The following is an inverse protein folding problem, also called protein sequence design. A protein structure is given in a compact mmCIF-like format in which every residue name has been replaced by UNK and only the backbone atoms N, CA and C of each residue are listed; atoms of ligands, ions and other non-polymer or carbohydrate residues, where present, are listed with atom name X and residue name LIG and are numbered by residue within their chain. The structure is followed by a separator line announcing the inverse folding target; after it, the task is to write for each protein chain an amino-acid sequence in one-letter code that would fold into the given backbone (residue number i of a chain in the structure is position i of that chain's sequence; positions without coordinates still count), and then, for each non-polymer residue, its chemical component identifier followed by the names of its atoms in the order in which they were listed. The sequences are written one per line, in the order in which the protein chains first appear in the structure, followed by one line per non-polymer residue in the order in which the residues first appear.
data_IF_738409586033
#
_entry.id   IF_738409586033
#
_cell.length_a   1.000
_cell.length_b   1.000
_cell.length_c   1.000
_cell.angle_alpha   90.00
_cell.angle_beta   90.00
_cell.angle_gamma   90.00
#
_symmetry.space_group_name_H-M   'P 1'
#
loop_
_entity.id
_entity.type
_entity.pdbx_description
1 polymer ?
#
# COMPACT_ATOMS: atom_id res chain seq x y z
N UNK A 1 33.35 -39.98 -26.91
CA UNK A 1 34.21 -39.34 -26.34
C UNK A 1 33.85 -38.00 -25.26
N UNK A 2 33.96 -38.67 -24.69
CA UNK A 2 33.42 -37.88 -23.38
C UNK A 2 34.30 -37.33 -22.43
N UNK A 3 34.03 -35.45 -21.90
CA UNK A 3 34.92 -34.52 -21.76
C UNK A 3 34.23 -33.86 -21.01
N UNK A 4 34.11 -34.58 -19.58
CA UNK A 4 33.56 -33.87 -18.26
C UNK A 4 34.58 -32.87 -17.98
N UNK A 5 34.43 -31.68 -17.93
CA UNK A 5 34.99 -30.84 -16.64
C UNK A 5 34.47 -31.26 -15.56
N UNK A 6 35.51 -31.49 -14.51
CA UNK A 6 35.01 -31.47 -13.26
C UNK A 6 34.74 -30.67 -12.39
N UNK A 7 33.51 -30.32 -11.67
CA UNK A 7 33.51 -29.27 -10.31
C UNK A 7 34.91 -29.01 -8.78
N UNK A 8 35.74 -29.79 -9.38
CA UNK A 8 36.87 -29.66 -8.38
C UNK A 8 38.39 -28.95 -9.27
N UNK A 9 37.90 -28.67 -10.58
CA UNK A 9 38.77 -28.56 -11.70
C UNK A 9 38.68 -26.63 -11.76
N UNK A 10 37.40 -25.83 -11.53
CA UNK A 10 37.28 -24.87 -11.56
C UNK A 10 37.61 -23.79 -10.55
N UNK A 11 37.81 -24.38 -8.86
CA UNK A 11 38.31 -23.74 -8.03
C UNK A 11 39.79 -23.94 -7.15
N UNK A 12 40.65 -24.06 -8.14
CA UNK A 12 41.67 -24.19 -8.03
C UNK A 12 42.71 -22.58 -9.16
N UNK A 13 41.61 -21.90 -9.46
CA UNK A 13 42.24 -20.61 -9.91
C UNK A 13 42.08 -19.59 -9.18
N UNK A 14 42.23 -19.24 -8.07
CA UNK A 14 42.43 -18.06 -7.46
C UNK A 14 44.00 -17.86 -6.84
N UNK A 15 44.85 -16.87 -7.51
CA UNK A 15 46.39 -16.76 -6.59
C UNK A 15 46.98 -15.61 -7.12
N UNK A 16 46.69 -14.10 -6.62
CA UNK A 16 48.29 -14.02 -6.66
C UNK A 16 48.40 -12.54 -7.87
N UNK A 17 47.89 -11.31 -7.75
CA UNK A 17 49.13 -10.52 -8.58
C UNK A 17 48.70 -8.83 -7.40
N UNK A 18 49.03 -8.30 -6.62
CA UNK A 18 49.97 -7.93 -5.45
C UNK A 18 49.72 -6.47 -5.78
N UNK A 19 49.38 -5.46 -4.44
CA UNK A 19 49.85 -4.05 -4.38
C UNK A 19 49.61 -2.90 -5.30
N UNK A 20 49.05 -1.84 -4.77
CA UNK A 20 49.34 -0.95 -5.26
C UNK A 20 48.35 0.30 -4.19
N UNK A 21 48.80 0.79 -3.48
CA UNK A 21 48.48 2.22 -2.36
C UNK A 21 48.72 3.28 -3.05
N UNK A 22 47.80 4.07 -3.26
CA UNK A 22 47.70 5.44 -3.31
C UNK A 22 46.71 6.39 -2.55
N UNK A 23 46.78 6.55 -1.50
CA UNK A 23 46.50 7.71 -0.98
C UNK A 23 46.81 9.07 -1.32
N UNK A 24 45.88 10.24 -2.14
CA UNK A 24 46.25 11.33 -1.94
C UNK A 24 44.96 11.91 -1.32
N UNK A 25 45.22 12.61 -0.01
CA UNK A 25 44.48 13.46 0.50
C UNK A 25 45.15 14.74 0.04
N UNK A 26 43.62 15.66 -0.62
CA UNK A 26 44.55 17.25 -0.57
C UNK A 26 43.95 17.37 0.58
N UNK A 27 44.48 18.41 1.54
CA UNK A 27 43.92 19.10 2.54
C UNK A 27 44.29 20.47 2.02
N UNK A 28 43.35 21.16 1.65
CA UNK A 28 43.80 22.91 1.46
C UNK A 28 43.48 23.77 3.14
N UNK A 29 44.06 24.27 2.99
CA UNK A 29 44.68 25.08 4.55
C UNK A 29 43.16 25.84 4.85
N UNK A 30 43.18 25.95 5.98
CA UNK A 30 42.71 27.42 7.14
C UNK A 30 42.70 28.50 6.39
N UNK A 31 41.79 29.49 6.67
CA UNK A 31 42.07 30.91 6.71
C UNK A 31 41.66 31.54 8.31
N UNK A 32 42.53 32.01 8.72
CA UNK A 32 42.74 32.74 10.26
C UNK A 32 41.78 33.70 10.46
N UNK A 33 41.56 33.73 11.92
CA UNK A 33 40.25 34.70 12.45
C UNK A 33 40.15 36.17 12.09
N UNK A 34 39.16 36.96 12.31
CA UNK A 34 38.93 38.11 12.33
C UNK A 34 37.71 38.00 13.28
N UNK A 35 37.80 37.95 14.66
CA UNK A 35 36.91 38.59 15.54
C UNK A 35 35.90 39.78 15.75
N UNK A 36 34.67 39.49 15.40
CA UNK A 36 33.77 40.29 15.57
C UNK A 36 32.43 40.10 16.89
N UNK A 37 32.73 40.68 17.83
CA UNK A 37 31.91 40.65 19.03
C UNK A 37 30.62 40.68 19.00
N UNK A 38 30.37 39.59 20.05
CA UNK A 38 28.51 39.03 20.64
C UNK A 38 27.61 40.34 20.86
N UNK A 39 27.12 40.56 20.45
CA UNK A 39 25.76 41.36 20.61
C UNK A 39 24.50 40.30 21.29
N UNK A 40 24.93 40.35 22.88
CA UNK A 40 23.70 40.03 23.51
C UNK A 40 22.48 40.52 23.46
N UNK A 41 21.86 40.35 22.23
CA UNK A 41 20.53 40.16 22.48
C UNK A 41 19.62 39.05 23.09
N UNK A 42 19.06 39.68 24.49
CA UNK A 42 18.18 39.31 25.73
C UNK A 42 16.83 38.24 24.26
N UNK A 43 17.06 36.82 24.27
CA UNK A 43 16.05 36.49 23.68
C UNK A 43 15.04 36.19 24.81
N UNK A 44 13.25 36.94 24.57
CA UNK A 44 12.33 35.80 25.02
C UNK A 44 12.29 34.40 24.85
N UNK A 45 12.42 33.36 25.28
CA UNK A 45 12.28 32.04 24.78
C UNK A 45 11.17 31.74 23.72
N UNK A 46 11.81 31.63 22.67
CA UNK A 46 11.01 31.31 21.35
C UNK A 46 10.77 30.00 22.07
N UNK A 47 8.83 30.25 21.89
CA UNK A 47 8.50 28.91 22.03
C UNK A 47 8.64 28.03 21.10
N UNK A 48 9.60 27.04 21.33
CA UNK A 48 9.33 25.56 20.57
C UNK A 48 8.21 25.33 20.20
N UNK A 49 8.20 25.55 18.94
CA UNK A 49 6.61 25.23 18.33
C UNK A 49 7.04 23.91 17.76
N UNK A 50 6.90 22.88 18.92
CA UNK A 50 6.38 21.62 18.67
C UNK A 50 5.32 21.07 17.51
N UNK A 51 6.44 20.41 16.53
CA UNK A 51 5.53 20.32 15.31
C UNK A 51 4.74 18.99 15.12
N UNK A 52 3.73 19.05 14.88
CA UNK A 52 2.97 18.42 15.20
C UNK A 52 2.27 17.86 13.30
N UNK A 53 2.40 16.35 13.24
CA UNK A 53 1.97 15.44 11.81
C UNK A 53 0.37 15.87 11.74
N UNK A 54 0.10 15.10 10.66
CA UNK A 54 -1.14 15.74 10.59
C UNK A 54 -2.11 14.45 11.02
N UNK A 55 -1.33 13.76 11.73
CA UNK A 55 -2.41 12.41 12.64
C UNK A 55 -2.20 13.07 14.21
N UNK A 56 -1.58 13.87 14.33
CA UNK A 56 -1.46 14.89 15.47
C UNK A 56 -0.97 14.45 16.32
N UNK A 57 0.61 13.71 15.91
CA UNK A 57 1.78 13.34 16.74
C UNK A 57 2.77 13.99 17.03
N UNK A 58 3.40 14.80 18.19
CA UNK A 58 4.34 15.75 17.66
C UNK A 58 5.35 15.04 17.52
N UNK A 59 5.55 15.46 17.18
CA UNK A 59 7.39 15.20 16.21
C UNK A 59 8.54 15.11 17.30
N UNK A 60 9.96 14.85 17.10
CA UNK A 60 10.99 14.93 17.39
C UNK A 60 11.48 16.59 17.93
N UNK A 61 12.15 17.02 18.13
CA UNK A 61 12.93 18.17 18.06
C UNK A 61 13.52 18.58 17.05
N UNK A 62 14.37 17.65 16.57
CA UNK A 62 14.82 17.81 15.51
C UNK A 62 14.33 17.23 14.12
N UNK A 63 13.21 17.62 13.93
CA UNK A 63 12.36 17.15 12.66
C UNK A 63 12.61 18.22 11.71
N UNK A 64 12.38 17.63 10.55
CA UNK A 64 12.52 18.84 9.49
C UNK A 64 11.25 19.41 9.50
N UNK A 65 11.40 20.63 9.27
CA UNK A 65 9.56 20.98 8.67
C UNK A 65 9.24 20.01 7.66
N UNK A 66 7.59 20.15 8.23
CA UNK A 66 6.70 19.02 7.57
C UNK A 66 7.02 18.99 5.73
N UNK A 67 7.02 20.09 5.15
CA UNK A 67 7.18 20.15 3.81
C UNK A 67 8.44 19.85 3.30
N UNK A 68 9.66 20.03 4.20
CA UNK A 68 10.75 18.73 3.85
C UNK A 68 10.81 17.26 4.11
N UNK A 69 9.68 16.90 4.87
CA UNK A 69 9.58 15.40 4.84
C UNK A 69 8.44 14.85 4.31
N UNK A 70 9.78 13.97 3.05
CA UNK A 70 9.01 13.13 1.47
C UNK A 70 9.96 11.98 1.81
N UNK A 71 9.01 10.83 1.91
CA UNK A 71 9.71 10.01 0.95
C UNK A 71 9.94 9.79 -0.35
N UNK A 72 10.99 9.60 -0.84
CA UNK A 72 10.76 9.50 -2.61
C UNK A 72 11.20 7.62 -2.95
N UNK A 73 10.30 6.75 -2.91
CA UNK A 73 10.40 5.87 -3.84
C UNK A 73 10.69 5.78 -5.08
N UNK A 74 11.76 5.17 -5.71
CA UNK A 74 11.83 4.86 -6.92
C UNK A 74 11.22 3.34 -7.32
N UNK A 75 10.26 3.49 -8.42
CA UNK A 75 9.41 2.41 -8.87
C UNK A 75 10.27 1.65 -10.18
N UNK A 76 11.20 1.86 -10.54
CA UNK A 76 12.19 1.85 -11.49
C UNK A 76 13.11 2.08 -12.00
N UNK A 77 14.05 2.17 -12.98
CA UNK A 77 15.52 2.78 -13.33
C UNK A 77 14.58 3.19 -14.35
N UNK A 78 15.10 4.49 -15.01
CA UNK A 78 14.92 5.53 -16.03
C UNK A 78 15.06 4.21 -17.13
N UNK A 79 14.15 4.42 -18.10
CA UNK A 79 13.68 3.43 -18.86
C UNK A 79 13.29 1.86 -18.95
N UNK A 80 13.31 1.41 -17.59
CA UNK A 80 13.27 -0.44 -16.99
C UNK A 80 11.40 0.29 -16.95
N UNK A 81 10.33 -0.55 -17.43
CA UNK A 81 9.27 -0.91 -17.03
C UNK A 81 8.84 0.29 -16.31
N UNK A 82 7.95 1.97 -16.46
CA UNK A 82 7.13 2.62 -16.21
C UNK A 82 5.73 1.96 -17.07
N UNK A 83 5.32 0.91 -17.17
CA UNK A 83 4.23 0.35 -18.11
C UNK A 83 3.62 -0.57 -16.74
N UNK A 84 1.84 -0.31 -16.62
CA UNK A 84 0.77 -0.73 -16.19
C UNK A 84 -0.43 -0.59 -16.42
N UNK A 85 -1.28 -1.35 -15.86
CA UNK A 85 -2.64 -0.78 -15.85
C UNK A 85 -2.47 0.32 -14.48
N UNK A 86 -3.49 1.50 -14.81
CA UNK A 86 -3.38 2.05 -13.36
C UNK A 86 -4.90 2.28 -12.73
N UNK A 87 -5.12 1.76 -11.77
CA UNK A 87 -6.31 1.53 -11.18
C UNK A 87 -6.47 0.99 -10.12
N UNK A 88 -7.44 0.71 -9.40
CA UNK A 88 -7.22 0.62 -7.72
C UNK A 88 -6.76 -1.13 -7.78
N UNK A 89 -6.44 -1.84 -6.54
CA UNK A 89 -5.90 -2.78 -6.42
C UNK A 89 -6.83 -4.16 -7.14
N UNK A 90 -7.50 -4.15 -6.58
CA UNK A 90 -8.66 -4.67 -7.36
C UNK A 90 -9.68 -5.11 -8.64
N UNK A 91 -8.61 -4.26 -9.43
CA UNK A 91 -8.66 -3.88 -10.98
C UNK A 91 -7.43 -5.20 -11.28
N UNK A 92 -6.28 -4.76 -10.80
CA UNK A 92 -5.51 -5.59 -11.17
C UNK A 92 -4.17 -5.41 -10.57
N UNK A 93 -3.87 -6.94 -10.34
CA UNK A 93 -2.46 -6.68 -8.92
C UNK A 93 -1.38 -6.80 -9.67
N UNK A 94 -1.06 -7.48 -10.69
CA UNK A 94 0.45 -8.36 -11.65
C UNK A 94 0.48 -6.78 -12.33
N UNK A 95 -0.06 -6.18 -13.29
CA UNK A 95 0.09 -5.29 -14.08
C UNK A 95 -0.02 -3.66 -13.56
N UNK A 96 -0.17 -3.50 -11.89
CA UNK A 96 -0.81 -2.03 -11.53
C UNK A 96 0.45 -1.28 -11.57
N UNK A 97 0.12 -0.37 -11.69
CA UNK A 97 1.51 0.94 -10.84
C UNK A 97 1.89 0.79 -9.09
N UNK A 98 3.03 0.54 -9.21
CA UNK A 98 3.35 0.03 -8.24
C UNK A 98 2.92 1.18 -6.95
N UNK A 99 2.68 2.79 -7.23
CA UNK A 99 2.40 3.31 -5.85
C UNK A 99 0.24 3.02 -5.71
N UNK A 100 -0.17 3.20 -6.30
CA UNK A 100 -1.57 3.11 -6.64
C UNK A 100 -2.45 2.42 -5.22
N UNK A 101 -1.48 1.89 -4.14
CA UNK A 101 -2.23 0.90 -2.77
C UNK A 101 -1.86 1.70 -1.78
N UNK A 102 -1.13 3.14 -2.06
CA UNK A 102 -0.78 3.84 -0.72
C UNK A 102 -2.34 4.41 -0.76
N UNK A 103 -3.21 4.51 -1.17
CA UNK A 103 -4.67 5.24 -1.07
C UNK A 103 -5.63 4.18 -0.96
N UNK A 104 -5.16 3.00 -1.12
CA UNK A 104 -5.84 2.11 -0.53
C UNK A 104 -5.99 1.26 0.98
N UNK A 105 -7.24 0.70 1.09
CA UNK A 105 -7.40 0.29 2.55
C UNK A 105 -7.69 -1.54 2.42
N UNK A 106 -6.99 -2.29 2.83
CA UNK A 106 -6.79 -3.59 2.85
C UNK A 106 -8.10 -4.15 4.46
N UNK A 107 -9.01 -5.16 4.39
CA UNK A 107 -9.42 -5.80 5.02
C UNK A 107 -8.79 -6.40 6.70
N UNK A 108 -7.47 -7.05 6.09
CA UNK A 108 -6.49 -6.90 7.12
C UNK A 108 -5.25 -6.78 6.78
N UNK A 109 -4.39 -6.79 7.43
CA UNK A 109 -2.68 -6.49 7.16
C UNK A 109 -2.13 -7.61 7.94
N UNK A 110 -0.77 -7.59 7.55
CA UNK A 110 0.31 -8.14 8.66
C UNK A 110 1.05 -6.75 9.60
N UNK A 111 1.44 -7.22 11.02
CA UNK A 111 2.01 -6.59 11.95
C UNK A 111 3.60 -6.88 11.72
N UNK A 112 4.39 -6.16 12.07
CA UNK A 112 5.66 -6.82 12.32
C UNK A 112 6.31 -7.75 13.06
N UNK A 113 5.48 -8.77 13.37
CA UNK A 113 5.33 -9.71 13.61
C UNK A 113 5.00 -10.93 12.98
N UNK A 114 4.57 -10.26 11.77
CA UNK A 114 3.75 -11.24 10.65
C UNK A 114 2.26 -12.10 11.23
N UNK A 115 2.04 -11.49 12.20
CA UNK A 115 0.65 -11.42 12.44
C UNK A 115 -0.11 -10.99 11.67
N UNK A 116 -1.80 -11.63 11.70
CA UNK A 116 -2.91 -11.08 10.42
C UNK A 116 -3.38 -10.23 11.72
N UNK A 117 -3.30 -8.89 11.09
CA UNK A 117 -4.12 -7.68 11.99
C UNK A 117 -5.64 -6.94 11.09
N UNK A 118 -6.38 -7.11 11.79
CA UNK A 118 -7.72 -5.73 11.11
C UNK A 118 -7.25 -4.29 11.00
N UNK A 119 -7.66 -3.81 9.96
CA UNK A 119 -7.46 -2.57 9.27
C UNK A 119 -8.40 -2.02 8.86
N UNK A 120 -9.44 -2.61 7.81
CA UNK A 120 -10.58 -2.66 7.67
C UNK A 120 -11.84 -2.91 8.40
N UNK A 121 -11.16 -4.22 10.07
CA UNK A 121 -12.20 -4.89 10.30
C UNK A 121 -11.28 -4.48 11.41
N UNK A 122 -12.58 -4.61 12.70
CA UNK A 122 -12.02 -4.51 14.03
C UNK A 122 -11.93 -5.88 14.73
N UNK A 123 -12.32 -7.03 14.23
CA UNK A 123 -12.52 -8.47 14.78
C UNK A 123 -13.46 -9.32 13.70
N UNK A 124 -12.99 -10.24 13.81
CA UNK A 124 -13.88 -11.29 12.88
C UNK A 124 -13.96 -12.95 13.50
N UNK A 125 -15.10 -13.38 13.19
CA UNK A 125 -15.24 -14.86 13.68
C UNK A 125 -15.95 -15.96 12.92
N UNK A 126 -14.97 -17.01 12.89
CA UNK A 126 -15.40 -18.66 12.50
C UNK A 126 -16.77 -18.73 13.09
N UNK A 127 -17.96 -19.35 11.94
CA UNK A 127 -19.23 -19.68 11.98
C UNK A 127 -18.81 -21.06 13.08
N UNK A 128 -19.92 -21.87 13.86
CA UNK A 128 -19.86 -22.92 14.62
C UNK A 128 -19.72 -24.31 13.40
N UNK A 129 -19.99 -24.52 12.04
CA UNK A 129 -20.05 -25.29 11.62
C UNK A 129 -18.37 -24.85 10.12
N UNK A 130 -17.51 -23.80 10.33
CA UNK A 130 -16.50 -23.34 9.99
C UNK A 130 -16.85 -23.30 8.51
N UNK A 131 -17.57 -22.43 7.94
CA UNK A 131 -18.33 -22.38 6.33
C UNK A 131 -18.40 -20.82 6.31
N UNK A 132 -18.33 -20.55 7.03
CA UNK A 132 -18.19 -18.86 6.96
C UNK A 132 -17.65 -17.91 8.23
N UNK A 133 -17.04 -16.79 7.70
CA UNK A 133 -15.93 -15.80 8.40
C UNK A 133 -17.07 -14.77 8.80
N UNK A 134 -17.59 -13.93 9.42
CA UNK A 134 -18.23 -12.41 9.99
C UNK A 134 -16.92 -11.48 10.64
N UNK A 135 -17.17 -10.59 9.30
CA UNK A 135 -15.85 -9.76 9.63
C UNK A 135 -16.34 -8.39 10.71
N UNK A 136 -16.49 -7.85 11.73
CA UNK A 136 -16.86 -6.83 11.78
C UNK A 136 -16.10 -5.39 11.65
N UNK A 137 -16.31 -4.59 10.76
CA UNK A 137 -15.89 -3.52 9.98
C UNK A 137 -15.97 -2.60 11.00
N UNK A 138 -14.69 -1.71 10.59
CA UNK A 138 -14.38 -0.59 11.46
C UNK A 138 -15.63 0.52 11.12
N UNK A 139 -16.58 1.20 12.02
CA UNK A 139 -17.42 1.78 11.78
C UNK A 139 -16.76 3.72 11.61
N UNK A 140 -15.34 3.88 11.79
CA UNK A 140 -14.80 5.06 11.57
C UNK A 140 -14.68 5.02 10.51
N UNK A 141 -14.39 3.54 9.40
CA UNK A 141 -13.84 4.46 8.34
C UNK A 141 -14.85 4.66 7.22
N UNK A 142 -14.04 5.80 6.23
CA UNK A 142 -14.62 6.56 5.48
C UNK A 142 -13.35 6.73 4.30
N UNK A 143 -14.14 7.08 2.88
CA UNK A 143 -13.54 7.64 1.46
C UNK A 143 -13.21 9.17 1.77
N UNK A 144 -11.66 9.02 1.78
CA UNK A 144 -11.53 10.85 1.06
C UNK A 144 -12.35 11.72 0.79
N UNK A 145 -13.71 11.54 0.28
CA UNK A 145 -14.20 12.61 0.00
C UNK A 145 -15.74 12.24 1.14
N UNK A 146 -15.52 11.65 1.92
CA UNK A 146 -16.46 11.91 3.45
C UNK A 146 -17.38 10.89 3.48
N UNK A 147 -17.10 10.11 2.50
CA UNK A 147 -18.18 8.56 2.25
C UNK A 147 -18.21 7.59 3.38
N UNK A 148 -19.05 7.53 4.01
CA UNK A 148 -18.62 6.15 5.02
C UNK A 148 -18.35 4.68 3.87
N UNK A 149 -17.34 3.86 4.57
CA UNK A 149 -16.90 2.42 3.97
C UNK A 149 -17.97 1.86 4.62
N UNK A 150 -18.93 0.62 4.20
CA UNK A 150 -19.52 0.05 5.10
C UNK A 150 -19.55 -1.29 3.93
N UNK A 151 -20.37 -2.60 4.62
CA UNK A 151 -19.84 -3.82 3.97
C UNK A 151 -20.43 -4.08 2.55
N UNK A 152 -21.06 -3.11 2.38
CA UNK A 152 -21.92 -3.23 0.85
C UNK A 152 -20.31 -2.74 -0.20
N UNK A 153 -19.61 -2.00 -0.18
CA UNK A 153 -18.40 -1.34 -0.80
C UNK A 153 -17.41 -2.49 -0.96
N UNK A 154 -17.52 -3.17 -0.41
CA UNK A 154 -16.65 -4.53 0.10
C UNK A 154 -16.96 -5.64 -1.08
N UNK A 155 -18.70 -5.75 -1.06
CA UNK A 155 -19.02 -6.67 -2.04
C UNK A 155 -19.60 -6.57 -3.20
N UNK A 156 -19.82 -4.94 -3.22
CA UNK A 156 -19.45 -4.24 -4.50
C UNK A 156 -17.75 -4.67 -5.47
N UNK A 157 -17.02 -4.38 -4.10
CA UNK A 157 -15.92 -4.37 -4.87
C UNK A 157 -15.33 -5.72 -5.74
N UNK A 158 -15.83 -6.37 -4.80
CA UNK A 158 -15.65 -7.59 -5.18
C UNK A 158 -16.04 -8.16 -6.09
N UNK A 159 -17.51 -8.07 -6.44
CA UNK A 159 -18.57 -8.64 -7.24
C UNK A 159 -17.40 -7.51 -8.89
N UNK A 160 -17.30 -6.94 -8.56
CA UNK A 160 -16.64 -5.74 -9.86
C UNK A 160 -15.16 -6.42 -10.22
N UNK A 161 -14.53 -6.93 -9.42
CA UNK A 161 -13.06 -7.20 -9.61
C UNK A 161 -13.36 -8.63 -10.68
N UNK A 162 -14.14 -9.59 -9.75
CA UNK A 162 -13.97 -10.73 -10.08
C UNK A 162 -14.98 -11.49 -11.72
N UNK A 163 -16.06 -10.13 -11.73
CA UNK A 163 -16.50 -10.00 -13.27
C UNK A 163 -15.82 -9.67 -14.24
N UNK A 164 -14.49 -8.54 -13.78
CA UNK A 164 -13.80 -7.88 -15.11
C UNK A 164 -12.63 -7.91 -15.04
N UNK A 165 -12.14 -9.74 -14.64
CA UNK A 165 -11.10 -10.10 -15.31
C UNK A 165 -10.00 -9.71 -14.19
N UNK A 166 -9.95 -9.05 -12.94
CA UNK A 166 -9.09 -9.43 -12.19
C UNK A 166 -7.66 -10.40 -12.06
N UNK A 167 -6.77 -10.05 -12.28
CA UNK A 167 -5.67 -10.46 -12.56
C UNK A 167 -5.02 -11.49 -11.62
N UNK A 168 -5.54 -11.64 -10.05
CA UNK A 168 -4.94 -11.84 -8.92
C UNK A 168 -6.07 -12.68 -8.03
N UNK A 169 -7.50 -12.94 -9.38
CA UNK A 169 -8.51 -13.40 -8.29
C UNK A 169 -8.06 -15.00 -7.73
N UNK A 170 -7.53 -15.78 -8.28
CA UNK A 170 -6.94 -17.06 -8.21
C UNK A 170 -6.53 -16.84 -6.04
N UNK A 171 -6.33 -15.75 -5.90
CA UNK A 171 -5.74 -15.68 -4.61
C UNK A 171 -7.13 -15.90 -3.68
N UNK A 172 -8.46 -15.73 -4.24
CA UNK A 172 -9.63 -15.90 -3.56
C UNK A 172 -9.98 -17.20 -3.77
N UNK A 173 -9.86 -17.83 -4.14
CA UNK A 173 -10.88 -19.06 -5.12
C UNK A 173 -10.63 -20.12 -4.29
N UNK A 174 -10.66 -19.74 -2.68
CA UNK A 174 -11.36 -20.66 -1.34
C UNK A 174 -12.65 -19.90 -1.00
N UNK A 175 -13.11 -18.44 -1.51
CA UNK A 175 -14.50 -18.09 -1.32
C UNK A 175 -15.31 -18.76 -1.79
N UNK A 176 -16.51 -19.19 -1.78
CA UNK A 176 -17.33 -19.42 -2.40
C UNK A 176 -17.27 -19.00 -3.35
N UNK A 177 -18.09 -20.01 -4.90
CA UNK A 177 -17.99 -19.53 -5.72
C UNK A 177 -17.35 -18.66 -6.47
N UNK A 178 -16.14 -18.05 -6.26
CA UNK A 178 -15.28 -17.38 -7.16
C UNK A 178 -14.89 -17.71 -8.34
N UNK A 179 -14.41 -18.87 -8.28
CA UNK A 179 -13.77 -19.60 -9.71
C UNK A 179 -14.72 -19.52 -10.60
N UNK A 180 -16.48 -20.01 -10.32
CA UNK A 180 -17.51 -20.14 -11.13
C UNK A 180 -17.99 -18.86 -11.54
N UNK A 181 -17.63 -17.71 -10.82
CA UNK A 181 -17.35 -16.64 -11.31
C UNK A 181 -16.68 -15.75 -11.78
N UNK A 182 -15.43 -16.54 -11.70
CA UNK A 182 -14.69 -15.57 -12.65
C UNK A 182 -14.63 -16.36 -14.22
N UNK A 183 -14.99 -17.85 -14.09
CA UNK A 183 -15.08 -18.38 -15.02
C UNK A 183 -16.36 -18.16 -16.14
N UNK A 184 -17.41 -17.19 -15.39
CA UNK A 184 -18.41 -16.85 -16.25
C UNK A 184 -19.66 -18.33 -16.22
N UNK A 185 -19.42 -19.03 -15.31
CA UNK A 185 -20.26 -20.26 -14.83
C UNK A 185 -21.15 -19.79 -13.74
N UNK A 186 -20.90 -18.72 -13.37
CA UNK A 186 -22.31 -18.41 -12.27
C UNK A 186 -22.72 -16.83 -12.49
N UNK A 187 -23.58 -15.81 -11.74
CA UNK A 187 -23.43 -14.89 -11.92
C UNK A 187 -23.17 -14.33 -10.69
N UNK A 188 -22.71 -13.30 -10.94
CA UNK A 188 -21.65 -12.56 -9.41
C UNK A 188 -22.96 -11.68 -8.07
N UNK A 189 -23.72 -12.04 -8.05
CA UNK A 189 -24.78 -11.96 -7.36
C UNK A 189 -24.62 -13.74 -6.27
N UNK A 190 -24.64 -14.78 -7.09
CA UNK A 190 -23.98 -15.74 -6.21
C UNK A 190 -22.17 -15.80 -5.35
N UNK A 191 -21.45 -14.73 -5.97
CA UNK A 191 -20.24 -14.86 -5.20
C UNK A 191 -20.75 -14.95 -3.89
N UNK A 192 -19.87 -16.02 -2.81
CA UNK A 192 -19.70 -16.45 -1.59
C UNK A 192 -19.58 -15.03 -0.04
N UNK A 193 -19.97 -13.62 -0.64
CA UNK A 193 -19.40 -12.59 -0.11
C UNK A 193 -20.77 -11.84 -0.11
N UNK A 194 -21.20 -11.31 1.70
CA UNK A 194 -22.59 -10.50 1.98
C UNK A 194 -22.14 -9.60 2.88
N UNK A 195 -23.04 -8.79 2.69
CA UNK A 195 -23.03 -7.51 3.54
C UNK A 195 -24.18 -8.16 5.04
N UNK A 196 -24.46 -8.34 5.72
CA UNK A 196 -25.34 -8.67 6.85
C UNK A 196 -25.97 -7.49 7.57
N UNK A 197 -24.79 -6.39 7.58
CA UNK A 197 -25.45 -5.25 7.90
C UNK A 197 -24.43 -4.29 7.67
N UNK A 198 -24.75 -3.26 7.88
CA UNK A 198 -23.57 -1.92 7.17
C UNK A 198 -21.53 -2.11 7.42
N UNK A 199 -21.77 -2.92 8.66
CA UNK A 199 -20.89 -3.42 9.41
C UNK A 199 -20.08 -4.83 9.45
N UNK A 200 -21.09 -5.26 9.24
CA UNK A 200 -20.84 -6.58 8.91
C UNK A 200 -20.22 -7.53 7.52
N UNK A 201 -19.11 -8.06 7.35
CA UNK A 201 -19.43 -8.71 6.18
C UNK A 201 -18.61 -9.95 6.05
N UNK A 202 -19.67 -10.84 5.84
CA UNK A 202 -19.32 -12.33 5.63
C UNK A 202 -18.81 -12.68 4.71
N UNK A 203 -18.12 -13.55 4.76
CA UNK A 203 -17.79 -14.75 3.57
C UNK A 203 -17.62 -15.56 3.64
N UNK A 204 -18.50 -16.90 3.14
CA UNK A 204 -18.12 -18.36 3.05
C UNK A 204 -17.38 -18.68 2.04
N UNK A 205 -17.70 -20.19 2.55
CA UNK A 205 -16.37 -20.77 1.80
C UNK A 205 -17.29 -22.42 1.56
N UNK A 206 -16.84 -23.26 0.97
CA UNK A 206 -17.47 -24.26 0.49
C UNK A 206 -16.67 -25.78 1.45
N UNK A 207 -15.81 -25.53 1.90
CA UNK A 207 -15.04 -26.22 3.21
C UNK A 207 -14.22 -25.59 4.45
N UNK A 208 -13.76 -26.19 5.32
CA UNK A 208 -13.28 -25.26 6.29
C UNK A 208 -11.88 -24.57 6.16
N UNK A 209 -11.81 -23.16 5.99
CA UNK A 209 -10.95 -22.57 5.64
C UNK A 209 -10.45 -21.28 6.57
N UNK A 210 -9.37 -22.06 7.40
CA UNK A 210 -9.00 -21.20 8.35
C UNK A 210 -8.31 -19.86 8.34
N UNK A 211 -7.97 -19.78 6.86
CA UNK A 211 -6.88 -18.72 6.71
C UNK A 211 -8.13 -17.53 5.87
N UNK A 212 -9.36 -17.39 5.88
CA UNK A 212 -9.78 -16.74 5.57
C UNK A 212 -9.55 -14.95 5.97
N UNK A 213 -9.08 -14.97 7.29
CA UNK A 213 -9.01 -14.05 7.78
C UNK A 213 -6.87 -13.49 6.87
N UNK A 214 -6.70 -14.18 6.74
CA UNK A 214 -5.10 -13.81 6.01
C UNK A 214 -5.41 -13.58 4.38
N UNK A 215 -6.30 -14.18 3.87
CA UNK A 215 -6.70 -13.19 2.31
C UNK A 215 -7.31 -11.94 2.63
N UNK A 216 -7.86 -11.15 3.76
CA UNK A 216 -8.02 -9.97 3.52
C UNK A 216 -6.86 -9.15 3.44
N UNK A 217 -5.50 -9.30 3.70
CA UNK A 217 -4.66 -8.61 2.90
C UNK A 217 -4.42 -8.31 1.86
N UNK A 218 -5.27 -8.77 1.10
CA UNK A 218 -5.04 -8.59 -0.69
C UNK A 218 -6.69 -7.83 -1.18
N UNK A 219 -7.39 -8.13 -0.05
CA UNK A 219 -9.08 -7.38 -0.33
C UNK A 219 -9.03 -6.00 -0.15
N UNK A 220 -8.85 -4.94 -0.81
CA UNK A 220 -8.88 -3.70 -1.04
C UNK A 220 -10.19 -3.13 -0.90
N UNK A 221 -10.81 -2.12 -0.48
CA UNK A 221 -11.88 -1.20 -0.87
C UNK A 221 -12.02 -0.44 -1.76
N UNK A 222 -12.62 -0.55 -2.52
CA UNK A 222 -12.84 0.64 -3.75
C UNK A 222 -14.22 1.48 -3.80
N UNK A 223 -13.87 2.59 -4.33
CA UNK A 223 -14.95 3.95 -4.21
C UNK A 223 -16.05 3.74 -4.99
N UNK A 224 -16.95 2.75 -4.73
CA UNK A 224 -18.25 3.00 -5.85
C UNK A 224 -18.49 3.76 -6.68
N UNK A 225 -18.69 4.83 -5.58
CA UNK A 225 -19.29 6.10 -6.40
C UNK A 225 -18.35 6.74 -7.29
N UNK A 226 -16.69 6.98 -7.55
CA UNK A 226 -15.80 7.45 -8.33
C UNK A 226 -15.98 6.72 -9.44
N UNK A 227 -16.19 5.10 -9.28
CA UNK A 227 -16.26 4.03 -10.85
C UNK A 227 -17.71 4.88 -11.06
N UNK A 228 -19.02 4.70 -10.88
CA UNK A 228 -20.02 5.02 -11.08
C UNK A 228 -20.02 6.69 -11.85
N UNK A 229 -19.34 7.32 -11.75
CA UNK A 229 -19.29 8.81 -12.10
C UNK A 229 -17.96 8.83 -13.04
N UNK A 230 -17.06 8.53 -12.64
CA UNK A 230 -15.61 8.32 -13.92
C UNK A 230 -15.23 7.00 -14.30
N UNK A 231 -15.86 6.17 -14.71
CA UNK A 231 -15.48 4.99 -14.51
C UNK A 231 -14.11 4.44 -14.12
N UNK A 232 -13.63 3.25 -15.23
CA UNK A 232 -12.31 3.23 -15.34
C UNK A 232 -10.90 3.85 -14.96
N UNK A 233 -11.50 5.37 -15.38
CA UNK A 233 -10.73 6.55 -15.41
C UNK A 233 -10.44 7.51 -13.77
N UNK A 234 -11.09 6.97 -13.26
CA UNK A 234 -11.69 7.81 -11.58
C UNK A 234 -10.38 7.81 -11.00
N UNK A 235 -9.29 6.96 -11.22
CA UNK A 235 -8.15 6.94 -10.41
C UNK A 235 -6.96 7.55 -11.05
N UNK A 236 -7.08 8.10 -12.33
CA UNK A 236 -6.13 8.50 -13.35
C UNK A 236 -5.61 10.03 -13.52
N UNK A 237 -6.98 10.58 -12.40
CA UNK A 237 -6.67 12.34 -11.78
C UNK A 237 -7.04 12.79 -10.23
N UNK A 238 -5.56 13.41 -10.33
CA UNK A 238 -6.13 13.66 -8.80
C UNK A 238 -7.67 14.13 -8.22
N UNK A 239 -8.27 14.71 -9.47
CA UNK A 239 -9.74 15.44 -8.83
C UNK A 239 -10.28 14.33 -8.98
N UNK A 240 -10.43 13.31 -9.18
CA UNK A 240 -11.20 12.40 -9.28
C UNK A 240 -10.63 10.84 -8.05
N UNK A 241 -9.93 11.00 -7.59
CA UNK A 241 -9.20 10.08 -6.80
C UNK A 241 -10.16 10.26 -5.33
N UNK A 242 -10.64 8.94 -5.49
CA UNK A 242 -10.83 8.85 -3.94
C UNK A 242 -10.20 7.78 -3.15
N UNK A 243 -9.91 7.86 -2.06
CA UNK A 243 -8.76 7.21 -1.29
C UNK A 243 -9.58 6.68 -0.16
N UNK A 244 -9.08 5.21 0.13
CA UNK A 244 -10.18 4.73 1.36
C UNK A 244 -9.09 4.68 2.46
N UNK A 245 -7.75 4.61 2.55
CA UNK A 245 -6.38 4.55 2.60
C UNK A 245 -5.63 6.15 3.12
N UNK A 246 -4.45 5.71 4.05
CA UNK A 246 -4.28 6.92 4.60
C UNK A 246 -3.41 7.79 3.47
N UNK A 247 -3.16 7.76 2.34
CA UNK A 247 -3.15 8.61 1.37
C UNK A 247 -3.65 9.27 0.49
N UNK A 248 -3.93 10.57 0.05
CA UNK A 248 -4.45 10.96 -1.36
C UNK A 248 -3.94 11.31 -2.20
N UNK A 249 -3.85 10.69 -3.48
CA UNK A 249 -3.60 11.80 -4.63
C UNK A 249 -3.16 13.21 -4.68
N UNK A 250 -2.15 13.46 -5.28
CA UNK A 250 -2.26 15.00 -5.39
C UNK A 250 -1.66 15.17 -6.59
N UNK A 251 -0.51 14.64 -7.33
CA UNK A 251 -0.15 14.77 -8.54
C UNK A 251 0.08 14.05 -9.36
N UNK A 252 -0.41 13.57 -10.14
CA UNK A 252 0.16 12.79 -10.94
C UNK A 252 0.63 12.86 -13.10
N UNK A 253 2.00 13.16 -12.78
CA UNK A 253 2.49 13.30 -14.04
C UNK A 253 3.13 11.99 -14.80
N UNK A 254 2.38 11.66 -15.64
CA UNK A 254 1.92 10.59 -16.54
C UNK A 254 3.73 10.05 -17.35
N UNK A 255 3.73 9.32 -16.75
CA UNK A 255 5.30 8.61 -16.94
C UNK A 255 6.20 8.95 -16.31
N UNK A 256 6.28 9.96 -15.80
CA UNK A 256 7.28 11.00 -14.26
C UNK A 256 7.42 10.56 -12.95
N UNK A 257 6.03 10.76 -12.54
CA UNK A 257 6.08 10.82 -10.75
C UNK A 257 4.30 10.57 -10.24
N UNK A 258 4.52 10.44 -9.32
CA UNK A 258 2.94 10.47 -8.60
C UNK A 258 3.53 11.09 -7.56
N UNK A 259 3.05 11.76 -6.89
CA UNK A 259 2.85 12.94 -5.35
C UNK A 259 1.62 12.41 -4.55
N UNK A 260 1.54 11.77 -3.78
CA UNK A 260 0.64 11.50 -2.17
C UNK A 260 1.21 11.99 -1.22
N UNK A 261 0.20 12.88 -0.74
CA UNK A 261 -0.11 13.45 0.77
C UNK A 261 -0.84 12.51 1.72
N UNK A 262 -0.90 13.22 2.64
CA UNK A 262 -1.66 12.03 3.79
C UNK A 262 -2.99 12.49 4.00
N UNK A 263 -3.91 11.64 4.08
CA UNK A 263 -5.29 11.58 4.12
C UNK A 263 -5.42 12.13 5.60
N UNK A 264 -5.80 13.28 6.01
CA UNK A 264 -6.75 13.54 7.40
C UNK A 264 -7.65 13.47 7.70
N UNK A 265 -8.62 12.62 6.78
CA UNK A 265 -9.91 12.31 6.89
C UNK A 265 -9.71 10.71 7.58
N UNK A 266 -8.77 9.60 7.38
CA UNK A 266 -8.15 8.54 7.59
C UNK A 266 -8.14 8.41 9.08
N UNK A 267 -9.14 7.41 9.39
CA UNK A 267 -9.45 6.79 10.79
C UNK A 267 -8.66 5.60 11.57
N UNK A 268 -8.21 4.68 10.60
CA UNK A 268 -6.89 4.56 10.84
C UNK A 268 -7.05 3.25 10.12
#
# INVERSE_FOLDING_TARGET
MNNGVSRRQFLRGMGLTTAGVFLVACAAPAPSGGGETAATGGGAPATEMKLVNALGVELPADAKALEDQYRLIQLGRPGEQTGGSFGHEMESLYNRGYPLGFGSEPLTMLNNDREVVGVGCESWEQSEDGLYWDFKLRPELQFSDGTPIVAEDWVWTFRRAFTNGYDFAWFFYDILNVREVVAGDKPAEELGIEAIDDHTLRIHTASRVPYIPALGVWAFVAPKQAYEQFGDTWSLEPEHYIASGPWKLTEFERGVKWTFELNPDYKG
#
